data_IF_049074040284
#
_entry.id   IF_049074040284
#
_cell.length_a   1.000
_cell.length_b   1.000
_cell.length_c   1.000
_cell.angle_alpha   90.00
_cell.angle_beta   90.00
_cell.angle_gamma   90.00
#
_symmetry.space_group_name_H-M   'P 1'
#
loop_
_entity.id
_entity.type
_entity.pdbx_description
1 polymer ?
#
# COMPACT_ATOMS: atom_id res chain seq x y z
N UNK A 1 10.78 -38.90 29.97
CA UNK A 1 9.89 -39.37 30.22
C UNK A 1 8.61 -39.40 31.38
N UNK A 2 9.23 -38.99 32.45
CA UNK A 2 8.07 -39.27 33.82
C UNK A 2 6.73 -38.08 33.18
N UNK A 3 6.72 -36.76 32.70
CA UNK A 3 5.81 -36.29 32.29
C UNK A 3 4.27 -36.65 32.06
N UNK A 4 4.91 -37.37 30.50
CA UNK A 4 3.93 -37.60 29.34
C UNK A 4 3.43 -39.19 30.01
N UNK A 5 3.99 -39.99 30.91
CA UNK A 5 3.12 -41.02 31.58
C UNK A 5 2.32 -40.65 32.28
N UNK A 6 2.80 -39.46 33.61
CA UNK A 6 1.99 -38.43 34.25
C UNK A 6 0.52 -38.28 33.58
N UNK A 7 0.31 -37.52 32.22
CA UNK A 7 -0.48 -37.30 31.47
C UNK A 7 -1.84 -38.22 31.60
N UNK A 8 -0.77 -39.73 30.63
CA UNK A 8 -1.86 -40.92 30.57
C UNK A 8 -1.89 -41.18 31.43
N UNK A 9 -1.60 -41.76 32.71
CA UNK A 9 -1.95 -42.08 33.72
C UNK A 9 -2.88 -41.34 34.58
N UNK A 10 -2.63 -40.38 34.61
CA UNK A 10 -4.23 -39.00 35.29
C UNK A 10 -5.42 -39.62 34.76
N UNK A 11 -6.67 -39.93 35.48
CA UNK A 11 -7.83 -39.61 35.58
C UNK A 11 -8.45 -38.44 34.71
N UNK A 12 -7.76 -37.24 34.49
CA UNK A 12 -8.18 -35.96 34.13
C UNK A 12 -8.18 -36.02 32.87
N UNK A 13 -8.86 -35.57 31.66
CA UNK A 13 -9.08 -35.54 30.72
C UNK A 13 -7.76 -34.75 30.04
N UNK A 14 -7.20 -34.85 28.85
CA UNK A 14 -5.98 -34.49 27.89
C UNK A 14 -6.34 -32.45 27.91
N UNK A 15 -7.34 -31.76 27.99
CA UNK A 15 -7.87 -31.39 28.00
C UNK A 15 -7.91 -30.22 29.23
N UNK A 16 -8.15 -30.84 31.00
CA UNK A 16 -8.30 -30.33 31.93
C UNK A 16 -6.39 -30.36 32.04
N UNK A 17 -5.46 -31.31 31.77
CA UNK A 17 -4.23 -31.15 32.24
C UNK A 17 -3.62 -29.96 31.92
N UNK A 18 -4.20 -29.69 30.65
CA UNK A 18 -3.13 -28.52 29.68
C UNK A 18 -3.89 -27.10 30.12
N UNK A 19 -5.39 -26.98 31.23
CA UNK A 19 -6.17 -25.66 31.19
C UNK A 19 -6.14 -25.53 32.71
N UNK A 20 -5.86 -26.46 33.71
CA UNK A 20 -5.29 -26.04 35.27
C UNK A 20 -3.89 -26.65 35.72
N UNK A 21 -3.30 -25.24 34.49
CA UNK A 21 -2.14 -24.66 35.39
C UNK A 21 -1.09 -25.48 35.73
N UNK A 22 -0.81 -27.09 35.30
CA UNK A 22 -0.01 -27.85 35.81
C UNK A 22 1.55 -27.93 34.96
N UNK A 23 2.61 -28.06 35.92
CA UNK A 23 3.50 -28.18 35.66
C UNK A 23 4.48 -28.27 34.41
N UNK A 24 3.74 -28.33 33.37
CA UNK A 24 4.02 -29.03 32.10
C UNK A 24 4.95 -28.34 30.95
N UNK A 25 6.36 -28.48 30.75
CA UNK A 25 6.42 -27.76 29.70
C UNK A 25 6.59 -27.39 28.39
N UNK A 26 5.89 -27.75 28.02
CA UNK A 26 5.24 -28.08 26.98
C UNK A 26 3.61 -28.01 26.26
N UNK A 27 3.38 -27.73 25.20
CA UNK A 27 2.07 -27.39 24.64
C UNK A 27 1.38 -28.40 24.46
N UNK A 28 -0.08 -28.80 23.91
CA UNK A 28 -1.01 -29.65 24.07
C UNK A 28 -0.31 -29.91 22.68
N UNK A 29 -0.73 -29.40 21.49
CA UNK A 29 -0.07 -29.68 20.05
C UNK A 29 1.42 -30.55 20.02
N UNK A 30 2.56 -30.10 21.35
CA UNK A 30 3.68 -30.67 20.79
C UNK A 30 2.99 -32.60 21.96
N UNK A 31 2.33 -31.93 23.26
CA UNK A 31 2.39 -33.32 23.70
C UNK A 31 1.63 -34.79 22.43
N UNK A 32 0.59 -34.41 21.61
CA UNK A 32 0.10 -34.75 20.45
C UNK A 32 1.16 -35.50 19.30
N UNK A 33 2.34 -34.91 19.41
CA UNK A 33 3.48 -35.07 18.40
C UNK A 33 4.07 -36.31 19.02
N UNK A 34 4.48 -35.91 20.39
CA UNK A 34 5.38 -36.83 21.17
C UNK A 34 4.57 -38.57 21.45
N UNK A 35 3.13 -38.26 21.51
CA UNK A 35 2.71 -39.59 21.45
C UNK A 35 2.58 -40.44 20.36
N UNK A 36 2.49 -39.58 18.97
CA UNK A 36 2.61 -40.06 17.54
C UNK A 36 3.90 -40.58 17.92
N UNK A 37 5.35 -40.26 17.60
CA UNK A 37 6.66 -40.48 17.78
C UNK A 37 7.02 -41.58 18.79
N UNK A 38 6.26 -41.41 20.10
CA UNK A 38 6.76 -42.54 20.73
C UNK A 38 5.48 -43.69 20.22
N UNK A 39 4.58 -43.78 19.75
CA UNK A 39 3.64 -45.04 18.77
C UNK A 39 5.24 -45.48 18.11
N UNK A 40 5.44 -44.69 16.83
CA UNK A 40 6.04 -44.76 15.92
C UNK A 40 7.53 -45.25 16.03
N UNK A 41 8.44 -45.13 16.67
CA UNK A 41 9.69 -45.19 16.83
C UNK A 41 10.37 -45.15 18.37
N UNK A 42 9.54 -45.47 19.43
CA UNK A 42 9.70 -45.56 20.92
C UNK A 42 10.05 -44.22 21.61
N UNK A 43 11.27 -44.59 22.38
CA UNK A 43 11.45 -43.70 23.55
C UNK A 43 12.55 -42.82 22.37
N UNK A 44 13.41 -43.84 21.19
CA UNK A 44 14.02 -43.42 20.43
C UNK A 44 13.71 -41.93 20.02
N UNK A 45 12.59 -41.90 19.02
CA UNK A 45 11.98 -41.16 19.23
C UNK A 45 12.38 -39.73 19.65
N UNK A 46 12.01 -39.62 20.56
CA UNK A 46 11.28 -38.58 21.60
C UNK A 46 13.05 -37.89 21.81
N UNK A 47 14.43 -38.99 21.70
CA UNK A 47 15.22 -38.38 21.98
C UNK A 47 15.99 -37.26 20.46
N UNK A 48 16.34 -35.84 21.35
CA UNK A 48 16.86 -34.79 20.54
C UNK A 48 18.18 -35.71 19.62
N UNK A 49 17.85 -35.56 18.24
CA UNK A 49 18.28 -35.79 17.41
C UNK A 49 19.48 -34.65 17.02
N UNK A 50 19.57 -33.67 17.25
CA UNK A 50 20.43 -32.60 17.08
C UNK A 50 21.45 -32.55 17.64
N UNK A 51 21.90 -33.79 18.89
CA UNK A 51 23.18 -33.77 19.75
C UNK A 51 24.55 -34.15 18.30
N UNK A 52 23.55 -34.99 17.25
CA UNK A 52 25.11 -35.54 16.88
C UNK A 52 24.97 -34.32 15.26
N UNK A 53 24.82 -33.17 15.56
CA UNK A 53 25.39 -32.35 14.54
C UNK A 53 24.21 -32.71 12.96
N UNK A 54 24.39 -33.07 12.57
CA UNK A 54 24.31 -34.06 11.42
C UNK A 54 22.94 -33.54 10.10
N UNK A 55 22.04 -32.67 11.20
CA UNK A 55 20.82 -31.99 10.46
C UNK A 55 21.08 -30.65 10.28
N UNK A 56 22.31 -29.83 10.40
CA UNK A 56 22.71 -28.91 9.85
C UNK A 56 22.87 -28.40 8.45
N UNK A 57 22.27 -28.19 7.73
CA UNK A 57 21.89 -27.71 6.20
C UNK A 57 22.70 -26.65 6.07
N UNK A 58 23.95 -26.31 6.92
CA UNK A 58 24.58 -25.30 6.99
C UNK A 58 26.21 -26.21 6.92
N UNK A 59 27.06 -27.13 6.65
CA UNK A 59 28.15 -27.49 6.64
C UNK A 59 29.35 -26.74 6.05
N UNK A 60 30.44 -27.48 6.88
CA UNK A 60 31.90 -26.30 7.20
C UNK A 60 31.98 -26.13 5.48
N UNK A 61 32.29 -26.86 4.69
CA UNK A 61 32.12 -26.84 3.57
C UNK A 61 30.85 -25.58 2.58
N UNK A 62 30.32 -25.20 3.12
CA UNK A 62 29.06 -24.32 2.86
C UNK A 62 29.56 -22.91 3.32
N UNK A 63 29.73 -23.10 4.51
CA UNK A 63 30.34 -21.84 5.32
C UNK A 63 30.95 -21.28 4.82
N UNK A 64 33.10 -22.38 4.42
CA UNK A 64 34.16 -21.90 3.79
C UNK A 64 33.89 -21.09 2.35
N UNK A 65 32.97 -21.59 1.58
CA UNK A 65 32.12 -21.07 0.05
C UNK A 65 31.41 -19.66 0.47
N UNK A 66 30.47 -19.58 1.45
CA UNK A 66 30.08 -18.05 1.83
C UNK A 66 30.94 -17.09 2.15
N UNK A 67 32.21 -17.65 2.88
CA UNK A 67 33.69 -16.80 3.31
C UNK A 67 33.67 -16.26 1.87
N UNK A 68 34.58 -17.38 0.79
CA UNK A 68 35.05 -16.92 -0.32
C UNK A 68 34.33 -15.77 -0.80
N UNK A 69 32.88 -16.00 -0.95
CA UNK A 69 31.91 -15.59 -1.68
C UNK A 69 32.06 -14.27 -1.55
N UNK A 70 32.17 -13.83 -0.43
CA UNK A 70 32.12 -12.63 0.69
C UNK A 70 33.38 -11.50 0.15
N UNK A 71 34.40 -12.49 0.25
CA UNK A 71 35.50 -11.64 0.36
C UNK A 71 35.76 -11.03 -1.01
N UNK A 72 35.72 -12.34 -2.55
CA UNK A 72 35.71 -11.70 -3.51
C UNK A 72 34.17 -10.39 -3.48
N UNK A 73 33.09 -10.67 -3.41
CA UNK A 73 31.98 -10.02 -3.68
C UNK A 73 31.64 -9.32 -2.34
N UNK A 74 31.98 -7.99 -1.57
CA UNK A 74 31.21 -8.04 -0.56
C UNK A 74 29.64 -7.69 -0.84
N UNK A 75 29.01 -6.95 -1.49
CA UNK A 75 27.70 -6.97 -1.78
C UNK A 75 27.11 -7.65 -2.62
N UNK A 76 27.26 -9.15 -2.49
CA UNK A 76 26.72 -10.19 -2.84
C UNK A 76 25.17 -10.48 -1.43
N UNK A 77 23.75 -10.50 -2.42
CA UNK A 77 22.96 -10.13 -1.75
C UNK A 77 22.50 -12.48 -0.29
N UNK A 78 22.03 -11.94 -0.22
CA UNK A 78 21.70 -13.62 0.70
C UNK A 78 20.74 -14.35 -0.65
N UNK A 79 20.35 -13.56 -1.32
CA UNK A 79 19.28 -14.25 -2.42
C UNK A 79 20.34 -14.98 -3.54
N UNK A 80 21.35 -14.02 -4.16
CA UNK A 80 22.03 -14.52 -4.90
C UNK A 80 23.23 -15.83 -4.28
N UNK A 81 23.51 -15.31 -3.32
CA UNK A 81 24.35 -16.38 -2.12
C UNK A 81 23.86 -17.61 -2.65
N UNK A 82 22.20 -17.65 -1.84
CA UNK A 82 21.26 -19.19 -1.98
C UNK A 82 21.54 -19.70 -3.24
N UNK A 83 21.44 -18.58 -4.04
CA UNK A 83 21.40 -19.74 -5.73
C UNK A 83 23.02 -20.17 -5.62
N UNK A 84 23.49 -19.28 -5.49
CA UNK A 84 25.26 -20.29 -5.75
C UNK A 84 25.38 -21.51 -5.00
N UNK A 85 25.00 -21.11 -3.74
CA UNK A 85 25.20 -22.35 -2.86
C UNK A 85 24.40 -23.50 -3.40
N UNK A 86 23.04 -23.46 -4.10
CA UNK A 86 22.09 -24.39 -4.57
C UNK A 86 22.78 -25.33 -5.87
N UNK A 87 23.15 -24.11 -6.88
CA UNK A 87 23.87 -24.40 -7.55
C UNK A 87 25.49 -25.87 -7.84
N UNK A 88 26.54 -25.66 -6.59
CA UNK A 88 27.52 -25.72 -6.28
C UNK A 88 27.45 -27.03 -4.96
N UNK A 89 26.10 -27.03 -4.53
CA UNK A 89 26.30 -28.22 -2.91
C UNK A 89 24.86 -28.62 -3.14
N UNK A 90 23.78 -28.28 -4.25
CA UNK A 90 22.37 -29.18 -4.02
C UNK A 90 21.63 -28.89 -3.03
N UNK A 91 22.15 -27.99 -2.13
CA UNK A 91 21.92 -27.76 -0.63
C UNK A 91 20.95 -26.12 -1.05
N UNK A 92 19.78 -26.60 -0.28
CA UNK A 92 18.53 -25.00 -0.50
C UNK A 92 18.23 -24.91 1.37
N UNK A 93 19.59 -23.69 1.10
CA UNK A 93 19.78 -22.43 2.40
C UNK A 93 18.86 -22.03 2.62
N UNK A 94 18.14 -21.30 3.84
CA UNK A 94 17.50 -20.15 4.00
C UNK A 94 18.09 -19.37 3.97
N UNK A 95 17.79 -17.69 3.42
CA UNK A 95 18.10 -16.42 3.52
C UNK A 95 18.62 -15.98 4.98
N UNK A 96 17.76 -16.58 5.71
CA UNK A 96 17.83 -15.82 7.69
C UNK A 96 19.39 -17.02 7.85
N UNK A 97 19.38 -18.59 7.63
CA UNK A 97 20.58 -19.12 7.52
C UNK A 97 21.95 -18.26 7.03
N UNK A 98 22.06 -18.10 6.00
CA UNK A 98 23.15 -17.22 5.30
C UNK A 98 23.27 -15.72 5.98
N UNK A 99 22.57 -14.93 6.40
CA UNK A 99 22.31 -14.35 7.23
C UNK A 99 23.25 -14.01 8.65
N UNK A 100 22.58 -15.00 9.26
CA UNK A 100 23.02 -15.60 10.45
C UNK A 100 24.09 -15.81 10.44
N UNK A 101 24.99 -16.63 9.88
CA UNK A 101 25.77 -17.27 9.39
C UNK A 101 27.06 -15.72 9.41
N UNK A 102 26.55 -14.94 7.94
CA UNK A 102 27.54 -13.57 8.03
C UNK A 102 27.34 -12.41 9.32
N UNK A 103 26.42 -12.79 10.26
CA UNK A 103 26.43 -12.08 11.90
C UNK A 103 27.03 -12.57 12.33
N UNK A 104 27.46 -14.04 12.39
CA UNK A 104 28.27 -14.87 13.39
C UNK A 104 29.78 -14.74 13.14
N UNK A 105 29.91 -14.21 12.35
CA UNK A 105 31.24 -14.07 11.36
C UNK A 105 31.86 -12.59 11.32
N UNK A 106 31.02 -11.62 11.45
CA UNK A 106 31.30 -10.36 11.08
C UNK A 106 31.01 -9.96 9.68
N UNK A 107 31.22 -10.70 8.54
CA UNK A 107 30.61 -10.46 7.43
C UNK A 107 29.88 -9.67 6.78
N UNK A 108 29.94 -8.02 7.40
CA UNK A 108 28.82 -7.25 6.78
C UNK A 108 28.80 -7.07 5.80
N UNK A 109 27.55 -6.89 4.83
CA UNK A 109 27.44 -6.56 3.87
C UNK A 109 27.69 -5.37 3.07
N UNK A 110 28.75 -4.64 2.21
CA UNK A 110 28.72 -3.03 1.75
C UNK A 110 27.57 -3.51 0.86
N UNK A 111 26.80 -2.52 1.00
CA UNK A 111 25.51 -1.75 -0.05
C UNK A 111 26.35 -1.83 -1.19
N UNK A 112 25.90 -2.32 -2.49
CA UNK A 112 26.59 -1.73 -3.90
C UNK A 112 25.87 -0.82 -4.08
N UNK A 113 26.65 0.41 -4.84
CA UNK A 113 25.97 1.50 -5.14
C UNK A 113 24.68 1.66 -5.97
N UNK A 114 23.50 2.00 -5.47
CA UNK A 114 22.60 1.78 -6.25
C UNK A 114 22.91 2.52 -8.11
N UNK A 115 22.33 1.72 -8.88
CA UNK A 115 22.41 2.36 -10.03
C UNK A 115 21.11 3.95 -9.99
N UNK A 116 22.07 4.94 -10.16
CA UNK A 116 21.37 6.14 -10.32
C UNK A 116 20.61 5.79 -11.66
N UNK A 117 19.40 5.71 -11.68
CA UNK A 117 18.17 5.53 -12.42
C UNK A 117 18.41 7.45 -13.41
N UNK A 118 19.12 7.43 -14.33
CA UNK A 118 18.80 8.29 -14.59
C UNK A 118 17.32 8.30 -14.99
N UNK A 119 16.63 10.03 -14.90
CA UNK A 119 15.52 9.90 -14.73
C UNK A 119 15.32 10.84 -16.42
N UNK A 120 14.76 9.90 -17.26
CA UNK A 120 14.00 11.12 -18.56
C UNK A 120 13.01 11.77 -17.48
N UNK A 121 13.43 13.34 -17.59
CA UNK A 121 12.13 14.12 -17.65
C UNK A 121 11.22 14.15 -18.56
N UNK A 122 10.44 13.86 -18.43
CA UNK A 122 8.84 14.05 -19.81
C UNK A 122 8.70 15.21 -19.49
N UNK A 123 9.09 15.88 -20.25
CA UNK A 123 8.67 17.30 -20.75
C UNK A 123 7.13 17.49 -20.69
N UNK A 124 6.12 16.66 -20.81
CA UNK A 124 4.79 16.71 -20.69
C UNK A 124 4.30 17.40 -19.10
N UNK A 125 4.97 17.25 -18.01
CA UNK A 125 4.76 17.69 -16.77
C UNK A 125 5.07 19.69 -16.94
N UNK A 126 5.80 19.49 -17.50
CA UNK A 126 6.40 21.17 -17.60
C UNK A 126 5.73 21.83 -18.38
N UNK A 127 4.94 20.83 -20.07
CA UNK A 127 4.27 21.86 -20.63
C UNK A 127 2.85 21.88 -19.57
N UNK A 128 2.53 21.05 -18.86
CA UNK A 128 0.91 21.58 -17.90
C UNK A 128 1.18 22.85 -17.10
N UNK A 129 2.18 22.27 -16.57
CA UNK A 129 2.89 23.95 -15.60
C UNK A 129 2.30 25.11 -15.98
N UNK A 130 3.29 24.98 -17.27
CA UNK A 130 3.67 26.39 -18.39
C UNK A 130 1.82 26.49 -19.00
N UNK A 131 0.90 25.86 -19.16
CA UNK A 131 -0.60 26.01 -19.60
C UNK A 131 -1.06 26.32 -18.49
N UNK A 132 -0.55 26.41 -17.04
CA UNK A 132 -1.57 26.70 -15.92
C UNK A 132 -1.32 27.86 -15.83
N UNK A 133 0.28 28.15 -15.62
CA UNK A 133 0.64 29.96 -15.74
C UNK A 133 -0.11 30.94 -17.02
N UNK A 134 -0.71 29.97 -17.79
CA UNK A 134 -1.14 30.89 -19.04
C UNK A 134 -2.74 31.35 -18.41
N UNK A 135 -2.97 32.49 -17.97
CA UNK A 135 -4.09 32.91 -17.96
C UNK A 135 -5.84 32.46 -17.86
N UNK A 136 -5.45 32.31 -19.16
CA UNK A 136 -6.62 32.44 -20.15
C UNK A 136 -7.13 30.52 -19.55
N UNK A 137 -6.31 29.52 -19.21
CA UNK A 137 -6.76 28.30 -19.75
C UNK A 137 -6.97 28.20 -17.94
N UNK A 138 -7.04 28.60 -16.69
CA UNK A 138 -6.87 28.23 -15.55
C UNK A 138 -8.21 29.09 -15.35
N UNK A 139 -8.78 30.40 -15.90
CA UNK A 139 -10.00 30.92 -15.86
C UNK A 139 -10.85 30.08 -16.54
N UNK A 140 -10.92 30.04 -17.92
CA UNK A 140 -12.03 28.80 -18.77
C UNK A 140 -12.25 27.96 -17.80
N UNK A 141 -11.20 26.95 -17.23
CA UNK A 141 -11.58 25.96 -16.76
C UNK A 141 -12.70 26.06 -15.79
N UNK A 142 -12.34 27.11 -14.57
CA UNK A 142 -13.11 27.74 -13.58
C UNK A 142 -14.71 27.93 -13.82
N UNK A 143 -14.35 29.06 -15.01
CA UNK A 143 -15.68 29.18 -15.42
C UNK A 143 -16.40 28.26 -15.86
N UNK A 144 -16.13 27.26 -16.17
CA UNK A 144 -16.73 25.98 -16.85
C UNK A 144 -17.21 25.00 -15.39
N UNK A 145 -16.29 25.08 -14.66
CA UNK A 145 -16.59 24.60 -13.09
C UNK A 145 -17.56 25.30 -12.55
N UNK A 146 -17.66 26.69 -12.35
CA UNK A 146 -18.45 27.32 -11.90
C UNK A 146 -19.79 26.75 -12.56
N UNK A 147 -20.09 27.33 -13.64
CA UNK A 147 -21.25 27.33 -14.44
C UNK A 147 -21.51 25.56 -14.47
N UNK A 148 -21.05 24.62 -14.29
CA UNK A 148 -21.82 23.41 -13.88
C UNK A 148 -22.45 23.12 -12.71
N UNK A 149 -21.45 24.00 -11.67
CA UNK A 149 -21.80 23.82 -10.30
C UNK A 149 -23.37 24.37 -10.21
N UNK A 150 -23.77 25.57 -11.08
CA UNK A 150 -24.86 26.68 -10.93
C UNK A 150 -26.09 25.98 -11.50
N UNK A 151 -25.61 24.92 -12.72
CA UNK A 151 -26.71 24.25 -13.56
C UNK A 151 -27.20 23.38 -12.33
N UNK A 152 -26.26 22.54 -11.90
CA UNK A 152 -26.78 21.08 -11.21
C UNK A 152 -27.35 22.05 -9.79
N UNK A 153 -26.63 23.16 -9.05
CA UNK A 153 -27.82 23.70 -8.49
C UNK A 153 -29.37 23.56 -8.52
N UNK A 154 -29.42 24.35 -9.53
CA UNK A 154 -30.53 24.41 -9.98
C UNK A 154 -31.39 23.11 -10.66
N UNK A 155 -31.05 21.70 -10.74
CA UNK A 155 -31.37 20.91 -11.19
C UNK A 155 -32.29 20.37 -9.94
N UNK A 156 -33.23 19.91 -10.30
CA UNK A 156 -34.28 18.91 -9.30
C UNK A 156 -33.75 17.91 -8.51
N UNK A 157 -32.71 16.88 -9.12
CA UNK A 157 -32.33 16.34 -8.63
C UNK A 157 -30.90 16.57 -7.08
N UNK A 158 -30.61 17.68 -7.54
CA UNK A 158 -29.76 18.56 -6.15
C UNK A 158 -30.65 18.86 -5.14
N UNK A 159 -31.87 19.16 -5.21
CA UNK A 159 -32.92 19.41 -4.02
C UNK A 159 -33.25 18.00 -3.45
N UNK A 160 -33.47 17.01 -4.40
CA UNK A 160 -33.64 16.36 -3.98
C UNK A 160 -32.49 14.72 -3.01
N UNK A 161 -31.39 15.32 -3.70
CA UNK A 161 -30.04 14.74 -2.72
C UNK A 161 -29.42 15.65 -1.76
N UNK A 162 -30.46 16.55 -1.23
CA UNK A 162 -29.91 17.00 0.10
C UNK A 162 -30.85 15.80 1.83
N UNK A 163 -32.41 15.53 1.16
CA UNK A 163 -32.66 14.12 1.69
C UNK A 163 -31.61 13.15 2.00
N UNK A 164 -30.75 12.75 0.89
CA UNK A 164 -30.01 11.80 1.19
C UNK A 164 -28.68 11.70 2.56
N UNK A 165 -28.80 10.63 3.14
CA UNK A 165 -28.45 11.29 4.66
C UNK A 165 -26.48 11.03 4.17
N UNK A 166 -25.51 11.73 4.93
CA UNK A 166 -24.56 11.76 4.56
C UNK A 166 -23.62 10.82 4.97
N UNK A 167 -22.71 10.34 4.18
CA UNK A 167 -21.76 9.18 4.57
C UNK A 167 -21.07 9.49 5.64
N UNK A 168 -21.42 8.49 6.57
CA UNK A 168 -20.19 9.00 7.84
C UNK A 168 -18.99 8.03 7.97
N UNK A 169 -18.17 8.87 8.49
CA UNK A 169 -16.87 8.51 8.23
C UNK A 169 -16.58 7.40 9.71
N UNK A 170 -17.53 7.16 10.83
CA UNK A 170 -17.68 6.13 11.49
C UNK A 170 -18.02 4.85 10.78
N UNK A 171 -18.74 4.75 9.89
CA UNK A 171 -18.86 4.03 8.97
C UNK A 171 -17.14 3.21 7.80
N UNK A 172 -16.57 4.63 7.73
CA UNK A 172 -15.50 4.29 6.91
C UNK A 172 -13.85 3.28 7.72
N UNK A 173 -14.42 3.50 9.49
CA UNK A 173 -13.46 2.95 10.16
C UNK A 173 -13.31 1.28 9.77
N UNK A 174 -14.33 0.73 9.59
CA UNK A 174 -14.53 -0.86 8.74
C UNK A 174 -14.31 -0.47 7.16
N UNK A 175 -13.22 0.27 7.24
CA UNK A 175 -12.75 0.46 5.61
C UNK A 175 -11.49 0.27 5.67
N UNK A 176 -11.26 -1.27 5.99
CA UNK A 176 -10.01 -1.62 5.59
C UNK A 176 -10.04 -2.70 4.42
N UNK A 177 -9.53 -2.81 3.39
CA UNK A 177 -9.63 -4.05 2.72
C UNK A 177 -9.48 -5.18 3.16
N UNK A 178 -10.62 -6.21 4.12
CA UNK A 178 -10.64 -6.93 4.92
C UNK A 178 -11.91 -7.93 4.14
N UNK A 179 -11.54 -8.78 4.42
CA UNK A 179 -12.75 -10.12 3.94
C UNK A 179 -13.77 -9.48 4.40
N UNK A 180 -14.19 -9.23 5.66
CA UNK A 180 -15.45 -8.30 6.24
C UNK A 180 -15.83 -7.38 5.73
N UNK A 181 -15.30 -6.43 4.92
CA UNK A 181 -15.41 -5.21 4.52
C UNK A 181 -16.64 -5.32 2.67
N UNK A 182 -15.77 -6.22 2.19
CA UNK A 182 -16.28 -6.52 1.22
C UNK A 182 -17.54 -8.16 0.99
N UNK A 183 -18.09 -8.64 2.20
CA UNK A 183 -19.03 -9.28 2.26
C UNK A 183 -20.30 -8.55 2.00
N UNK A 184 -20.53 -7.49 2.43
CA UNK A 184 -22.22 -7.11 2.20
C UNK A 184 -22.35 -6.81 0.41
N UNK A 185 -23.15 -7.29 0.87
CA UNK A 185 -23.54 -6.94 -1.43
C UNK A 185 -24.46 -5.89 -1.43
N UNK A 186 -24.25 -4.74 -1.05
CA UNK A 186 -24.63 -3.08 -0.76
C UNK A 186 -22.80 -3.07 -1.46
N UNK A 187 -22.01 -3.28 -0.77
CA UNK A 187 -20.43 -3.20 -1.00
C UNK A 187 -20.26 -3.58 -2.14
N UNK A 188 -20.17 -5.08 -2.38
CA UNK A 188 -20.08 -5.69 -3.96
C UNK A 188 -20.66 -4.95 -5.03
N UNK A 189 -22.04 -4.96 -4.60
CA UNK A 189 -22.61 -4.13 -6.01
C UNK A 189 -22.55 -2.94 -6.35
N UNK A 190 -22.67 -1.92 -4.98
CA UNK A 190 -22.19 -0.71 -6.16
C UNK A 190 -20.54 0.13 -5.93
N UNK A 191 -19.49 -0.57 -5.62
CA UNK A 191 -18.43 -0.40 -5.50
C UNK A 191 -17.55 -0.19 -7.09
N UNK A 192 -18.16 -1.33 -7.95
CA UNK A 192 -17.46 -1.39 -8.75
C UNK A 192 -18.54 -0.85 -10.12
N UNK A 193 -19.88 -0.10 -9.74
CA UNK A 193 -20.81 0.47 -10.70
C UNK A 193 -20.12 1.79 -11.62
N UNK A 194 -20.65 2.02 -12.53
CA UNK A 194 -20.36 3.10 -13.38
C UNK A 194 -21.10 4.55 -12.26
N UNK A 195 -20.44 6.00 -12.75
CA UNK A 195 -19.94 6.91 -12.27
C UNK A 195 -22.06 7.37 -12.17
N UNK A 196 -22.25 7.08 -13.19
CA UNK A 196 -23.56 7.36 -13.44
C UNK A 196 -24.88 6.79 -12.46
N UNK A 197 -24.59 5.87 -12.51
CA UNK A 197 -25.51 5.04 -11.08
C UNK A 197 -24.93 5.07 -10.26
N UNK A 198 -23.95 5.78 -9.59
CA UNK A 198 -23.64 6.13 -8.09
C UNK A 198 -23.69 7.82 -8.10
N UNK A 199 -23.83 8.61 -8.92
CA UNK A 199 -24.92 9.69 -8.71
C UNK A 199 -25.90 9.97 -8.50
N UNK A 200 -26.75 8.79 -9.15
CA UNK A 200 -28.46 9.18 -8.48
C UNK A 200 -28.70 8.91 -7.15
N UNK A 201 -27.71 8.35 -6.30
CA UNK A 201 -27.68 8.09 -5.06
C UNK A 201 -26.91 9.42 -4.54
N UNK A 202 -26.12 10.09 -5.16
CA UNK A 202 -24.84 10.72 -4.33
C UNK A 202 -25.57 11.84 -3.67
N UNK A 203 -25.44 12.78 -2.28
CA UNK A 203 -25.72 13.81 -2.32
C UNK A 203 -24.56 14.93 -2.47
N UNK A 204 -25.21 15.76 -3.74
CA UNK A 204 -23.97 16.32 -4.22
C UNK A 204 -23.97 17.68 -3.35
N UNK A 205 -24.79 18.47 -2.59
CA UNK A 205 -24.92 19.89 -1.77
C UNK A 205 -23.85 18.95 -1.00
N UNK A 206 -23.38 17.60 -0.44
CA UNK A 206 -22.65 17.88 0.77
C UNK A 206 -20.81 17.90 -0.07
N UNK A 207 -20.80 17.92 -0.92
CA UNK A 207 -19.58 18.29 -1.82
C UNK A 207 -19.02 19.71 -1.15
N UNK A 208 -18.01 19.36 -1.17
CA UNK A 208 -16.85 20.60 -0.43
C UNK A 208 -17.24 21.61 -1.64
N UNK A 209 -17.01 21.38 -2.94
CA UNK A 209 -16.83 22.26 -3.86
C UNK A 209 -17.96 23.15 -4.40
N UNK A 210 -19.60 22.88 -3.55
CA UNK A 210 -20.55 23.69 -3.52
C UNK A 210 -20.40 24.75 -2.61
N UNK A 211 -19.34 24.70 -1.89
CA UNK A 211 -19.11 25.77 -1.15
C UNK A 211 -18.13 26.93 -1.14
N UNK A 212 -17.31 26.30 -2.49
CA UNK A 212 -16.03 26.64 -2.54
C UNK A 212 -15.92 28.15 -3.23
N UNK A 213 -15.67 29.52 -3.04
CA UNK A 213 -15.69 30.57 -3.85
C UNK A 213 -14.87 30.27 -5.47
N UNK A 214 -15.30 30.74 -6.67
CA UNK A 214 -14.61 30.52 -7.63
C UNK A 214 -12.80 31.39 -7.98
N UNK A 215 -12.53 31.83 -6.77
CA UNK A 215 -11.19 32.03 -6.44
C UNK A 215 -10.09 30.68 -5.70
N UNK A 216 -10.91 30.18 -4.96
CA UNK A 216 -11.03 28.81 -4.76
C UNK A 216 -10.68 27.71 -5.59
N UNK A 217 -11.77 27.40 -6.57
CA UNK A 217 -11.81 26.71 -7.29
C UNK A 217 -10.68 26.82 -8.61
N UNK A 218 -10.22 28.18 -8.77
CA UNK A 218 -9.14 28.42 -9.33
C UNK A 218 -7.77 27.86 -8.96
N UNK A 219 -7.34 28.08 -7.67
CA UNK A 219 -6.37 27.99 -6.76
C UNK A 219 -6.20 26.12 -7.03
N UNK A 220 -7.31 25.39 -6.91
CA UNK A 220 -7.84 23.91 -7.13
C UNK A 220 -6.98 23.27 -8.05
N UNK A 221 -7.70 24.17 -9.45
CA UNK A 221 -7.44 23.74 -10.73
C UNK A 221 -6.18 24.22 -11.15
N UNK A 222 -5.41 24.92 -10.55
CA UNK A 222 -3.70 25.79 -11.15
C UNK A 222 -2.78 24.42 -10.20
N UNK A 223 -3.39 24.06 -8.68
CA UNK A 223 -2.67 22.63 -8.05
C UNK A 223 -2.67 21.76 -9.12
N UNK A 224 -3.65 21.22 -9.82
CA UNK A 224 -4.14 20.26 -10.41
C UNK A 224 -3.05 19.77 -11.74
N UNK A 225 -3.05 21.02 -12.43
CA UNK A 225 -2.43 21.59 -13.92
C UNK A 225 -0.95 21.02 -13.05
N UNK A 226 -0.35 21.74 -11.85
CA UNK A 226 1.10 22.00 -11.52
C UNK A 226 1.39 20.08 -10.64
N UNK A 227 0.67 19.54 -10.68
CA UNK A 227 0.87 18.15 -10.11
C UNK A 227 2.02 17.65 -10.54
N UNK A 228 2.04 17.20 -12.46
CA UNK A 228 3.03 16.37 -12.45
C UNK A 228 4.55 17.57 -12.22
N UNK A 229 4.97 18.60 -12.03
CA UNK A 229 5.78 19.06 -11.90
C UNK A 229 6.34 18.66 -10.71
N UNK A 230 5.46 18.92 -9.18
CA UNK A 230 5.37 18.89 -8.03
C UNK A 230 5.91 17.44 -7.51
N UNK A 231 5.54 16.34 -8.09
CA UNK A 231 5.46 15.32 -8.36
C UNK A 231 6.22 14.02 -8.71
N UNK A 232 6.47 14.41 -10.02
CA UNK A 232 7.74 14.08 -11.13
C UNK A 232 8.72 13.96 -10.25
N UNK A 233 9.08 12.72 -9.29
CA UNK A 233 10.16 12.92 -8.23
C UNK A 233 10.53 11.23 -9.03
N UNK A 234 10.26 10.23 -9.40
CA UNK A 234 10.50 9.10 -9.86
C UNK A 234 10.83 7.84 -8.50
N UNK A 235 10.48 8.60 -7.29
CA UNK A 235 10.42 7.31 -6.42
C UNK A 235 8.84 7.15 -5.54
N UNK A 236 8.26 8.33 -5.92
CA UNK A 236 6.83 8.42 -5.74
C UNK A 236 5.88 9.44 -6.12
N UNK A 237 4.78 9.35 -6.24
CA UNK A 237 3.66 10.37 -7.14
C UNK A 237 2.83 11.20 -5.94
N UNK A 238 3.67 11.51 -4.58
CA UNK A 238 2.84 12.10 -3.77
C UNK A 238 3.33 13.76 -3.24
N UNK A 239 2.21 14.37 -3.49
CA UNK A 239 2.40 15.90 -2.97
C UNK A 239 3.40 15.89 -1.29
N UNK A 240 2.79 15.16 -0.61
CA UNK A 240 3.52 15.72 0.78
C UNK A 240 4.95 15.26 0.93
N UNK A 241 5.79 16.20 0.16
CA UNK A 241 7.21 15.78 -0.48
C UNK A 241 7.17 17.68 0.07
N UNK A 242 8.76 17.49 -0.19
CA UNK A 242 9.31 18.88 0.22
C UNK A 242 9.27 19.65 -1.00
N UNK A 243 9.27 18.94 -2.39
CA UNK A 243 8.93 19.90 -3.79
C UNK A 243 7.49 19.98 -3.66
N UNK A 244 6.53 19.39 -2.89
CA UNK A 244 5.42 19.93 -3.09
C UNK A 244 5.12 20.84 -2.27
N UNK A 245 5.57 21.45 -1.45
CA UNK A 245 5.40 22.85 -1.23
C UNK A 245 5.29 23.92 -2.00
N UNK A 246 6.06 23.51 -2.80
CA UNK A 246 5.96 24.64 -3.97
C UNK A 246 4.82 24.94 -4.71
N UNK A 247 3.77 24.15 -4.53
CA UNK A 247 2.59 24.64 -5.01
C UNK A 247 2.05 25.50 -3.75
N UNK A 248 2.65 25.63 -2.51
CA UNK A 248 2.48 26.79 -1.75
C UNK A 248 2.75 28.16 -2.68
N UNK A 249 3.93 28.11 -3.48
CA UNK A 249 3.81 29.39 -4.33
C UNK A 249 3.21 29.67 -5.30
N UNK A 250 3.10 28.12 -6.07
CA UNK A 250 2.53 28.43 -7.68
C UNK A 250 0.94 28.74 -7.10
N UNK A 251 0.17 28.32 -5.99
CA UNK A 251 -1.31 28.34 -5.83
C UNK A 251 -1.55 28.91 -4.72
N UNK A 252 -0.78 29.29 -4.29
CA UNK A 252 -1.20 30.52 -3.05
C UNK A 252 -1.19 29.38 -1.57
N UNK A 253 -1.11 28.20 -1.76
CA UNK A 253 -1.85 26.97 -0.89
C UNK A 253 -0.85 25.98 -0.87
N UNK A 254 -0.48 25.35 0.51
CA UNK A 254 0.49 23.62 0.47
C UNK A 254 -0.91 22.94 0.60
N UNK A 255 -0.87 22.26 -0.74
CA UNK A 255 -2.27 21.31 -0.64
C UNK A 255 -1.19 19.72 -0.20
N UNK A 256 -2.19 19.04 0.72
CA UNK A 256 -1.88 17.48 1.31
C UNK A 256 -2.43 16.24 -0.07
N UNK A 257 -1.84 15.91 -0.08
CA UNK A 257 -2.18 14.32 -1.07
C UNK A 257 -4.06 14.13 -1.14
N UNK A 258 -4.50 14.01 -0.15
CA UNK A 258 -5.81 14.02 0.42
C UNK A 258 -6.79 15.06 -0.56
N UNK A 259 -6.02 16.16 -0.36
CA UNK A 259 -7.07 17.43 -1.03
C UNK A 259 -7.07 17.62 -2.04
N UNK A 260 -6.27 17.47 -3.42
CA UNK A 260 -6.29 17.54 -4.76
C UNK A 260 -7.07 16.27 -5.05
N UNK A 261 -6.90 14.80 -4.30
CA UNK A 261 -7.59 13.40 -4.60
C UNK A 261 -9.42 14.22 -4.17
N UNK A 262 -9.75 14.66 -3.23
CA UNK A 262 -10.74 14.77 -2.91
C UNK A 262 -11.79 15.59 -4.05
N UNK A 263 -10.66 16.91 -4.39
CA UNK A 263 -11.13 17.74 -5.77
C UNK A 263 -11.56 17.25 -6.52
N UNK A 264 -10.68 16.09 -7.32
CA UNK A 264 -10.88 15.23 -8.67
C UNK A 264 -11.75 14.59 -8.65
N UNK A 265 -11.89 13.95 -7.52
CA UNK A 265 -13.21 13.05 -7.28
C UNK A 265 -14.54 13.98 -7.06
N UNK A 266 -14.60 14.65 -6.78
CA UNK A 266 -16.00 15.79 -6.83
C UNK A 266 -15.90 16.49 -7.84
N UNK A 267 -15.15 16.59 -8.84
CA UNK A 267 -14.97 17.03 -10.31
C UNK A 267 -15.79 15.47 -11.30
N UNK A 268 -15.19 14.47 -10.80
CA UNK A 268 -15.61 13.50 -11.65
C UNK A 268 -17.28 13.42 -11.28
N UNK A 269 -17.55 13.83 -10.46
CA UNK A 269 -19.24 13.79 -10.15
C UNK A 269 -20.23 14.71 -10.49
N UNK A 270 -19.50 15.55 -11.19
CA UNK A 270 -19.90 16.91 -11.60
C UNK A 270 -19.40 16.75 -13.48
N UNK A 271 -19.06 15.37 -13.74
CA UNK A 271 -18.66 15.55 -15.14
C UNK A 271 -18.59 16.27 -16.02
N UNK A 272 -17.34 17.14 -15.23
CA UNK A 272 -16.78 18.26 -15.96
C UNK A 272 -16.05 17.64 -17.10
N UNK A 273 -15.50 16.47 -17.49
CA UNK A 273 -14.97 16.15 -18.46
C UNK A 273 -15.83 16.60 -20.18
N UNK A 274 -17.06 16.16 -19.68
CA UNK A 274 -18.16 16.51 -20.43
C UNK A 274 -17.68 17.62 -21.16
N UNK A 275 -18.15 18.60 -20.17
CA UNK A 275 -18.17 19.99 -20.33
C UNK A 275 -17.30 20.66 -20.34
N UNK A 276 -15.84 20.18 -20.63
CA UNK A 276 -14.39 20.85 -20.93
C UNK A 276 -13.67 20.31 -22.43
N UNK A 277 -14.27 19.00 -22.77
CA UNK A 277 -14.12 18.46 -23.95
C UNK A 277 -15.33 18.88 -25.23
N UNK A 278 -16.32 19.67 -25.07
CA UNK A 278 -17.52 20.00 -26.09
C UNK A 278 -16.31 21.04 -27.07
N UNK A 279 -16.60 21.08 -28.22
CA UNK A 279 -16.03 22.05 -29.35
C UNK A 279 -16.63 23.19 -29.72
N UNK A 280 -17.30 23.99 -28.42
CA UNK A 280 -18.13 25.24 -28.67
C UNK A 280 -17.72 26.35 -27.93
N UNK A 281 -16.37 26.52 -27.32
CA UNK A 281 -16.30 27.96 -26.77
C UNK A 281 -14.64 27.88 -27.35
N UNK A 282 -14.32 28.16 -28.74
CA UNK A 282 -13.25 28.85 -29.36
C UNK A 282 -13.42 30.46 -28.29
N UNK A 283 -11.93 30.18 -27.35
CA UNK A 283 -11.38 31.31 -27.07
C UNK A 283 -11.48 32.48 -27.97
N UNK A 284 -12.00 33.10 -28.06
CA UNK A 284 -12.22 34.56 -28.61
C UNK A 284 -10.91 35.29 -28.16
N UNK A 285 -9.27 34.89 -28.65
CA UNK A 285 -8.30 35.79 -28.07
C UNK A 285 -8.88 36.64 -29.11
N UNK A 286 -9.00 37.91 -28.26
CA UNK A 286 -9.03 38.93 -29.15
C UNK A 286 -7.86 39.36 -29.59
N UNK A 287 -7.37 39.29 -30.66
CA UNK A 287 -6.16 39.85 -31.45
C UNK A 287 -5.63 41.46 -30.55
N UNK A 288 -5.04 41.80 -29.77
CA UNK A 288 -4.81 43.56 -30.05
C UNK A 288 -3.43 43.02 -31.43
#
# INVERSE_FOLDING_TARGET
MSTIQQIKDSEQSVNSCFRTGSSVLFSKAQYCNYLKLLKESGENGLRDKRENGYNRKLTESIKDYITICVGEHPGISASEMRMKIQKRFDADISRSGINDFRKSRGLVRQPSPKKEYEFQRSGGGEILTGLACFPGIIEAITETVAGRIDEVRKSSSFTESRTVKKDHPTLRVQGKFTKEYNRPESVRKNRFKSVDEKLLKKNCSSMSIFRMSKKTISRYNMALLCLPSVTDNGKSSRVNRVKGNDLAFLCGYNYKDGTPDKYMRELKYLEISEKLTMPGRVMNCQRR
#
